data_IF_305650057180
#
_entry.id   IF_305650057180
#
_cell.length_a   1.000
_cell.length_b   1.000
_cell.length_c   1.000
_cell.angle_alpha   90.00
_cell.angle_beta   90.00
_cell.angle_gamma   90.00
#
_symmetry.space_group_name_H-M   'P 1'
#
loop_
_entity.id
_entity.type
_entity.pdbx_description
1 polymer ?
#
# COMPACT_ATOMS: atom_id res chain seq x y z
N UNK A 1 -52.89 -24.33 -34.14
CA UNK A 1 -51.73 -23.32 -33.07
C UNK A 1 -50.92 -23.97 -32.51
N UNK A 2 -50.15 -24.02 -33.01
CA UNK A 2 -48.28 -24.24 -32.13
C UNK A 2 -47.23 -23.99 -32.30
N UNK A 3 -47.21 -23.00 -33.68
CA UNK A 3 -45.71 -22.07 -34.23
C UNK A 3 -45.92 -21.08 -33.76
N UNK A 4 -46.66 -20.58 -33.38
CA UNK A 4 -46.48 -19.01 -32.50
C UNK A 4 -46.02 -18.94 -31.37
N UNK A 5 -46.67 -19.58 -30.55
CA UNK A 5 -46.01 -19.77 -29.18
C UNK A 5 -44.22 -19.68 -28.80
N UNK A 6 -43.62 -20.54 -29.52
CA UNK A 6 -42.51 -20.63 -29.73
C UNK A 6 -41.36 -19.29 -30.11
N UNK A 7 -41.95 -19.06 -30.70
CA UNK A 7 -41.52 -17.46 -31.79
C UNK A 7 -40.88 -16.11 -31.12
N UNK A 8 -42.79 -16.18 -29.57
CA UNK A 8 -42.54 -15.25 -28.84
C UNK A 8 -42.04 -15.62 -27.80
N UNK A 9 -41.99 -16.96 -27.40
CA UNK A 9 -40.70 -17.23 -26.25
C UNK A 9 -39.56 -16.93 -26.83
N UNK A 10 -38.90 -17.53 -27.97
CA UNK A 10 -37.74 -16.65 -27.87
C UNK A 10 -37.50 -15.42 -28.35
N UNK A 11 -38.41 -14.66 -28.70
CA UNK A 11 -38.15 -12.89 -28.67
C UNK A 11 -37.84 -12.79 -27.42
N UNK A 12 -38.89 -13.07 -25.93
CA UNK A 12 -38.90 -12.74 -25.10
C UNK A 12 -37.10 -13.03 -24.07
N UNK A 13 -37.07 -14.34 -24.84
CA UNK A 13 -35.48 -14.64 -23.91
C UNK A 13 -34.39 -13.71 -24.98
N UNK A 14 -34.51 -13.35 -26.22
CA UNK A 14 -33.50 -12.55 -26.82
C UNK A 14 -33.58 -11.45 -26.18
N UNK A 15 -34.89 -10.39 -25.73
CA UNK A 15 -35.00 -9.16 -24.98
C UNK A 15 -34.41 -9.35 -23.48
N UNK A 16 -34.65 -10.41 -23.14
CA UNK A 16 -34.16 -10.29 -21.75
C UNK A 16 -32.46 -10.73 -21.53
N UNK A 17 -31.89 -11.02 -23.12
CA UNK A 17 -30.55 -11.20 -22.75
C UNK A 17 -29.97 -9.74 -23.50
N UNK A 18 -30.76 -9.14 -24.01
CA UNK A 18 -30.42 -7.78 -24.39
C UNK A 18 -30.66 -6.87 -22.78
N UNK A 19 -31.75 -6.76 -22.56
CA UNK A 19 -32.04 -6.26 -21.22
C UNK A 19 -30.21 -6.95 -20.34
N UNK A 20 -29.99 -8.05 -20.13
CA UNK A 20 -29.45 -8.34 -18.98
C UNK A 20 -27.87 -8.01 -19.86
N UNK A 21 -27.34 -7.66 -21.02
CA UNK A 21 -26.52 -7.81 -21.77
C UNK A 21 -26.30 -6.16 -21.47
N UNK A 22 -27.28 -5.25 -21.36
CA UNK A 22 -27.23 -3.59 -21.13
C UNK A 22 -27.01 -3.79 -19.50
N UNK A 23 -27.70 -4.58 -18.52
CA UNK A 23 -27.46 -4.24 -17.11
C UNK A 23 -26.12 -5.02 -16.74
N UNK A 24 -25.43 -6.09 -17.37
CA UNK A 24 -23.56 -6.09 -17.67
C UNK A 24 -22.88 -5.50 -17.73
N UNK A 25 -23.15 -4.30 -18.64
CA UNK A 25 -22.66 -3.14 -19.16
C UNK A 25 -22.89 -2.46 -17.82
N UNK A 26 -23.82 -2.01 -16.78
CA UNK A 26 -23.76 -1.11 -16.13
C UNK A 26 -23.81 -1.69 -14.66
N UNK A 27 -22.88 -2.81 -14.34
CA UNK A 27 -22.70 -3.57 -13.36
C UNK A 27 -21.06 -4.04 -12.88
N UNK A 28 -20.45 -2.98 -14.04
CA UNK A 28 -18.73 -2.99 -13.58
C UNK A 28 -18.41 -1.90 -12.38
N UNK A 29 -18.51 -1.93 -11.77
CA UNK A 29 -17.85 -1.13 -10.16
C UNK A 29 -16.64 -1.16 -10.84
N UNK A 30 -16.27 -0.69 -11.54
CA UNK A 30 -14.35 -0.41 -11.91
C UNK A 30 -13.54 0.54 -10.94
N UNK A 31 -12.77 -0.46 -9.79
CA UNK A 31 -11.98 -0.17 -8.84
C UNK A 31 -10.08 0.16 -10.00
N UNK A 32 -10.40 1.59 -9.97
CA UNK A 32 -9.45 2.33 -10.80
C UNK A 32 -9.10 1.72 -12.32
N UNK A 33 -9.90 1.96 -13.08
CA UNK A 33 -10.56 1.79 -14.53
C UNK A 33 -9.50 0.77 -14.85
N UNK A 34 -9.91 -0.63 -14.31
CA UNK A 34 -9.96 -1.99 -14.80
C UNK A 34 -8.26 -2.12 -14.70
N UNK A 35 -7.92 -2.07 -12.91
CA UNK A 35 -7.19 -2.72 -11.99
C UNK A 35 -7.97 -4.93 -12.92
N UNK A 36 -7.64 -5.39 -13.95
CA UNK A 36 -7.08 -6.71 -13.62
C UNK A 36 -6.52 -7.22 -12.38
N UNK A 37 -7.11 -7.86 -11.61
CA UNK A 37 -6.72 -7.64 -9.96
C UNK A 37 -5.35 -8.11 -10.21
N UNK A 38 -4.65 -7.59 -9.34
CA UNK A 38 -3.12 -7.60 -8.95
C UNK A 38 -3.05 -8.90 -7.57
N UNK A 39 -3.36 -10.32 -7.89
CA UNK A 39 -3.51 -11.40 -7.56
C UNK A 39 -1.84 -11.61 -7.06
N UNK A 40 -1.72 -11.31 -5.54
CA UNK A 40 -0.14 -11.56 -4.91
C UNK A 40 -0.29 -13.12 -4.53
N UNK A 41 0.21 -13.87 -4.82
CA UNK A 41 0.20 -15.28 -4.69
C UNK A 41 1.29 -15.43 -3.98
N UNK A 42 2.16 -14.54 -3.69
CA UNK A 42 3.17 -14.66 -2.48
C UNK A 42 4.07 -13.54 -2.44
N UNK A 43 4.05 -13.20 -1.09
CA UNK A 43 4.80 -12.06 -0.71
C UNK A 43 5.88 -12.58 0.43
N UNK A 44 7.04 -12.73 -0.38
CA UNK A 44 7.96 -13.20 0.59
C UNK A 44 9.10 -11.93 1.55
N UNK A 45 8.25 -11.40 2.55
CA UNK A 45 8.49 -10.73 3.46
C UNK A 45 9.84 -11.59 4.23
N UNK A 46 10.84 -11.15 4.00
CA UNK A 46 11.73 -11.44 5.24
C UNK A 46 12.38 -9.75 5.46
N UNK A 47 12.77 -10.27 6.96
CA UNK A 47 13.13 -8.77 7.68
C UNK A 47 14.44 -9.27 8.37
N UNK A 48 15.88 -8.46 8.20
CA UNK A 48 16.99 -9.05 9.13
C UNK A 48 17.32 -7.52 9.40
N UNK A 49 18.07 -7.82 10.36
CA UNK A 49 18.93 -6.93 11.33
C UNK A 49 20.27 -7.20 11.61
N UNK A 50 21.57 -6.28 11.16
CA UNK A 50 22.56 -6.31 12.01
C UNK A 50 22.88 -6.58 13.24
N UNK A 51 24.21 -6.88 13.88
CA UNK A 51 24.43 -7.19 14.99
C UNK A 51 24.04 -6.21 16.00
N UNK A 52 23.25 -6.44 17.20
CA UNK A 52 22.93 -5.89 17.76
C UNK A 52 21.78 -4.35 18.13
N UNK A 53 20.95 -4.91 17.06
CA UNK A 53 19.85 -4.65 17.29
C UNK A 53 19.08 -6.00 16.57
N UNK A 54 17.81 -5.60 17.78
CA UNK A 54 16.91 -6.54 17.93
C UNK A 54 15.70 -5.94 17.25
N UNK A 55 14.70 -6.82 16.27
CA UNK A 55 13.27 -6.52 15.86
C UNK A 55 12.32 -7.57 16.36
N UNK A 56 11.32 -7.26 16.33
CA UNK A 56 9.87 -7.91 16.62
C UNK A 56 9.07 -7.72 16.01
N UNK A 57 7.54 -8.18 16.19
CA UNK A 57 6.88 -8.17 15.51
C UNK A 57 5.63 -8.46 16.52
N UNK A 58 6.04 -8.72 18.16
CA UNK A 58 4.99 -9.21 18.79
C UNK A 58 5.46 -8.85 19.97
N UNK A 59 6.30 -7.63 20.19
CA UNK A 59 6.75 -6.62 21.51
C UNK A 59 7.35 -8.14 22.42
N UNK A 60 7.79 -8.92 22.79
CA UNK A 60 8.03 -10.26 23.55
C UNK A 60 9.21 -11.59 22.86
N UNK A 61 8.94 -11.34 21.73
CA UNK A 61 9.70 -12.21 21.05
C UNK A 61 10.98 -11.33 20.08
N UNK A 62 12.18 -10.92 20.76
CA UNK A 62 12.72 -10.22 19.99
C UNK A 62 14.24 -11.13 19.46
N UNK A 63 14.86 -10.47 18.30
CA UNK A 63 15.51 -11.08 17.16
C UNK A 63 16.14 -10.63 16.38
N UNK A 64 16.93 -10.68 15.35
CA UNK A 64 17.61 -10.36 14.07
C UNK A 64 17.31 -10.78 12.72
N UNK A 65 16.14 -11.45 12.52
CA UNK A 65 15.21 -12.04 11.71
C UNK A 65 13.75 -12.42 12.03
N UNK A 66 12.91 -11.57 11.04
CA UNK A 66 11.38 -12.07 11.25
C UNK A 66 10.82 -12.92 9.58
N UNK A 67 9.88 -13.61 9.82
CA UNK A 67 9.35 -14.13 8.42
C UNK A 67 7.80 -13.51 8.16
N UNK A 68 7.24 -13.95 7.21
CA UNK A 68 6.22 -13.27 6.88
C UNK A 68 5.19 -13.81 7.79
N UNK A 69 4.69 -15.24 8.26
CA UNK A 69 4.13 -16.15 9.07
C UNK A 69 4.14 -15.35 10.36
N UNK A 70 5.31 -14.75 10.76
CA UNK A 70 6.06 -13.99 12.24
C UNK A 70 4.92 -12.58 12.26
N UNK A 71 5.16 -12.18 10.87
CA UNK A 71 4.73 -10.38 10.70
C UNK A 71 3.21 -10.46 10.33
N UNK A 72 2.35 -11.81 9.51
CA UNK A 72 0.67 -11.81 9.53
C UNK A 72 0.44 -12.36 11.19
N UNK A 73 1.41 -12.71 12.08
CA UNK A 73 0.64 -12.54 13.69
C UNK A 73 -0.22 -14.41 13.25
N UNK A 74 0.55 -15.28 12.32
CA UNK A 74 0.04 -16.24 12.67
C UNK A 74 1.56 -17.22 14.12
N UNK A 75 0.28 -18.13 14.70
CA UNK A 75 1.02 -18.66 15.73
C UNK A 75 1.85 -19.37 15.76
N UNK A 76 3.38 -19.52 15.82
CA UNK A 76 4.60 -20.42 16.14
C UNK A 76 5.23 -20.77 17.12
N UNK A 77 5.59 -21.70 17.38
CA UNK A 77 6.20 -21.85 18.95
C UNK A 77 7.35 -21.02 19.77
N UNK A 78 7.45 -19.90 18.80
CA UNK A 78 8.14 -18.91 19.17
C UNK A 78 7.22 -17.48 19.25
N UNK A 79 6.69 -17.05 18.36
CA UNK A 79 5.54 -16.29 17.63
C UNK A 79 3.64 -16.45 18.30
N UNK A 80 3.44 -15.27 18.76
CA UNK A 80 2.11 -15.45 18.32
C UNK A 80 1.73 -13.27 18.06
N UNK A 81 0.89 -13.33 17.18
CA UNK A 81 0.37 -11.83 17.30
C UNK A 81 0.03 -11.18 18.81
N UNK A 82 -0.13 -9.79 19.00
CA UNK A 82 -0.34 -9.58 20.13
C UNK A 82 -1.91 -8.73 20.17
N UNK A 83 -2.71 -8.60 21.23
CA UNK A 83 -3.61 -8.35 21.16
C UNK A 83 -3.86 -7.09 20.52
N UNK A 84 -4.93 -6.82 19.37
CA UNK A 84 -5.54 -5.98 18.66
C UNK A 84 -4.74 -5.24 18.12
N UNK A 85 -3.51 -6.21 17.16
CA UNK A 85 -2.65 -5.85 15.82
C UNK A 85 -3.43 -5.24 15.00
N UNK A 86 -2.80 -4.79 14.10
CA UNK A 86 -3.58 -4.03 13.22
C UNK A 86 -2.75 -4.88 12.11
N UNK A 87 -1.81 -5.62 11.56
CA UNK A 87 -1.19 -6.21 10.67
C UNK A 87 -1.88 -6.79 9.72
N UNK A 88 -1.92 -6.85 8.41
CA UNK A 88 -2.20 -6.79 7.62
C UNK A 88 -0.99 -7.33 6.05
N UNK A 89 -1.53 -8.40 5.83
CA UNK A 89 -0.91 -9.02 4.47
C UNK A 89 -2.05 -9.30 3.64
N UNK A 90 -2.63 -8.71 2.47
CA UNK A 90 -3.56 -8.94 1.70
C UNK A 90 -3.04 -10.05 0.89
N UNK A 91 -4.13 -10.79 0.45
CA UNK A 91 -3.58 -12.01 -0.85
C UNK A 91 -3.69 -10.77 -2.13
N UNK A 92 -4.42 -10.19 -2.35
CA UNK A 92 -4.35 -9.31 -3.44
C UNK A 92 -3.92 -7.50 -3.13
N UNK A 93 -3.05 -6.85 -3.67
CA UNK A 93 -2.72 -5.78 -3.57
C UNK A 93 -3.27 -4.86 -4.47
N UNK A 94 -3.89 -4.04 -3.54
CA UNK A 94 -4.64 -3.14 -4.58
C UNK A 94 -4.18 -1.42 -4.50
N UNK A 95 -4.41 -0.87 -5.43
CA UNK A 95 -4.28 0.86 -5.66
C UNK A 95 -4.60 1.42 -4.45
N UNK A 96 -3.89 2.23 -3.47
CA UNK A 96 -4.02 2.79 -2.52
C UNK A 96 -3.02 4.24 -2.85
N UNK A 97 -3.49 4.81 -1.87
CA UNK A 97 -3.11 6.47 -1.61
C UNK A 97 -3.30 7.14 -0.40
N UNK A 98 -1.74 7.61 0.45
CA UNK A 98 -2.35 7.95 1.47
C UNK A 98 -0.94 9.72 1.18
N UNK A 99 -1.34 10.40 1.83
CA UNK A 99 -0.72 11.60 2.29
C UNK A 99 0.56 11.58 3.44
N UNK A 100 0.23 10.39 4.19
CA UNK A 100 1.25 10.28 5.40
C UNK A 100 1.16 11.90 6.32
N UNK A 101 -0.25 12.02 6.59
CA UNK A 101 -0.51 12.99 7.35
C UNK A 101 -1.10 12.33 8.81
N UNK A 102 -0.24 12.54 10.07
CA UNK A 102 -0.20 12.02 11.19
C UNK A 102 -0.46 12.80 12.43
N UNK A 103 -1.01 12.93 13.14
CA UNK A 103 -1.38 13.60 14.54
C UNK A 103 -2.30 12.66 15.89
N UNK A 104 -0.77 12.07 16.61
CA UNK A 104 -1.89 10.72 17.63
C UNK A 104 -2.49 9.85 17.05
N UNK A 105 -2.67 9.70 15.39
CA UNK A 105 -3.19 8.84 14.68
C UNK A 105 -1.74 7.92 13.29
N UNK A 106 -2.49 6.29 13.43
CA UNK A 106 -1.74 6.34 11.76
C UNK A 106 -2.34 7.03 10.62
N UNK A 107 -1.28 7.15 9.46
CA UNK A 107 -1.83 7.49 8.33
C UNK A 107 -3.28 7.06 7.80
N UNK A 108 -3.95 7.71 7.27
CA UNK A 108 -4.78 7.26 6.15
C UNK A 108 -5.32 6.92 4.78
N UNK A 109 -5.61 5.98 4.19
CA UNK A 109 -5.05 5.34 3.21
C UNK A 109 -6.32 5.63 2.50
N UNK A 110 -6.77 5.65 1.29
CA UNK A 110 -7.85 5.71 0.29
C UNK A 110 -7.41 5.18 -1.13
N UNK A 111 -8.45 4.52 -1.67
CA UNK A 111 -8.54 3.85 -2.54
C UNK A 111 -9.54 4.73 -3.40
N UNK A 112 -9.07 4.26 -4.70
CA UNK A 112 -10.44 4.91 -5.96
C UNK A 112 -10.67 4.37 -7.12
N UNK A 113 -12.23 4.86 -7.34
CA UNK A 113 -12.13 3.78 -8.97
C UNK A 113 -13.02 4.88 -9.46
N UNK A 114 -12.62 4.71 -10.89
CA UNK A 114 -13.08 5.33 -11.87
C UNK A 114 -14.38 4.77 -12.21
N UNK A 115 -15.38 5.56 -12.02
CA UNK A 115 -16.87 5.65 -12.44
C UNK A 115 -16.96 5.41 -13.80
N UNK A 116 -18.39 5.20 -14.06
CA UNK A 116 -18.58 5.21 -15.86
C UNK A 116 -19.22 6.70 -16.25
N UNK A 117 -18.83 7.61 -15.27
CA UNK A 117 -18.61 8.88 -15.85
C UNK A 117 -17.30 9.84 -16.59
N UNK A 118 -16.07 8.59 -16.36
CA UNK A 118 -14.68 8.63 -16.43
C UNK A 118 -14.27 9.56 -15.06
N UNK A 119 -14.85 9.68 -13.88
CA UNK A 119 -14.62 10.24 -13.12
C UNK A 119 -14.10 9.59 -11.56
N UNK A 120 -13.39 9.81 -10.45
CA UNK A 120 -12.69 9.20 -9.40
C UNK A 120 -13.74 9.07 -8.21
N UNK A 121 -14.15 8.04 -7.72
CA UNK A 121 -15.03 7.80 -6.68
C UNK A 121 -13.51 7.44 -5.76
N UNK A 122 -13.74 7.71 -4.19
CA UNK A 122 -12.60 7.80 -3.27
C UNK A 122 -13.18 7.62 -1.92
N UNK A 123 -12.39 6.69 -1.45
CA UNK A 123 -12.68 5.67 -0.25
C UNK A 123 -11.72 5.92 0.78
N UNK A 124 -12.27 6.01 1.93
CA UNK A 124 -11.38 5.52 3.44
C UNK A 124 -11.14 4.41 3.24
N UNK A 125 -9.64 3.84 3.82
CA UNK A 125 -9.58 2.76 4.02
C UNK A 125 -8.98 2.58 5.73
N UNK A 126 -9.16 1.18 6.31
CA UNK A 126 -8.15 1.22 7.57
C UNK A 126 -7.41 0.02 6.58
N UNK A 127 -6.18 -0.05 7.87
CA UNK A 127 -5.14 -0.70 7.73
C UNK A 127 -5.34 -2.29 7.33
N UNK A 128 -6.14 -2.87 8.42
CA UNK A 128 -6.60 -4.29 8.29
C UNK A 128 -8.02 -4.21 7.13
N UNK A 129 -7.93 -6.00 6.53
CA UNK A 129 -9.03 -6.13 5.16
C UNK A 129 -8.45 -4.92 4.06
N UNK A 130 -7.24 -3.94 3.87
CA UNK A 130 -7.13 -3.73 2.99
C UNK A 130 -6.27 -4.05 2.07
N UNK A 131 -5.99 -3.41 0.38
CA UNK A 131 -5.22 -3.85 -0.12
C UNK A 131 -3.91 -3.50 -0.67
N UNK A 132 -3.28 -2.81 0.87
CA UNK A 132 -2.35 -2.57 1.01
C UNK A 132 -1.19 -3.24 2.30
N UNK A 133 -0.01 -3.42 2.43
CA UNK A 133 0.68 -4.46 3.65
C UNK A 133 0.61 -2.84 4.16
N UNK A 134 0.44 -3.98 5.71
CA UNK A 134 1.01 -2.53 7.06
C UNK A 134 0.89 -3.31 7.94
N UNK A 135 2.21 -3.32 8.65
CA UNK A 135 2.41 -4.07 10.11
C UNK A 135 3.50 -2.89 10.60
N UNK A 136 3.60 -3.03 12.15
CA UNK A 136 4.17 -2.66 13.42
C UNK A 136 5.78 -3.88 13.60
N UNK A 137 6.75 -3.35 13.54
CA UNK A 137 8.05 -3.85 13.86
C UNK A 137 8.45 -2.81 15.24
N UNK A 138 8.95 -3.52 15.61
CA UNK A 138 9.24 -2.95 17.09
C UNK A 138 10.78 -2.87 17.70
N UNK A 139 11.33 -2.00 17.08
CA UNK A 139 13.00 -1.77 17.12
C UNK A 139 13.41 -1.61 18.31
N UNK A 140 14.99 -2.21 19.05
CA UNK A 140 14.88 -2.24 20.27
C UNK A 140 16.70 -2.39 19.96
N UNK A 141 17.02 -0.64 20.46
CA UNK A 141 18.35 -0.63 20.78
C UNK A 141 18.85 -0.02 21.42
N UNK A 142 20.05 0.75 21.95
CA UNK A 142 20.45 0.81 23.29
C UNK A 142 20.78 2.57 23.33
N UNK A 143 21.05 3.14 22.02
CA UNK A 143 21.18 4.20 21.83
C UNK A 143 20.75 4.88 20.83
N UNK A 144 20.66 5.92 20.01
CA UNK A 144 19.97 6.12 19.14
C UNK A 144 20.86 5.82 17.85
N UNK A 145 19.64 5.68 16.73
CA UNK A 145 20.26 4.69 15.98
C UNK A 145 19.44 4.95 14.65
N UNK A 146 19.83 5.07 13.31
CA UNK A 146 19.43 5.27 12.40
C UNK A 146 18.67 3.93 11.49
N UNK A 147 17.81 3.43 11.44
CA UNK A 147 16.87 2.53 10.63
C UNK A 147 16.69 2.93 9.42
N UNK A 148 17.10 2.23 8.06
CA UNK A 148 16.82 2.30 6.85
C UNK A 148 16.88 1.50 6.11
N UNK A 149 16.30 1.43 4.76
CA UNK A 149 16.21 0.13 3.72
C UNK A 149 17.78 0.00 3.01
N UNK A 150 18.01 -1.06 3.12
CA UNK A 150 19.24 -1.84 2.74
C UNK A 150 19.31 -2.08 1.34
N UNK A 151 19.71 -3.44 1.42
CA UNK A 151 19.71 -4.06 -0.12
C UNK A 151 17.94 -4.48 -0.58
N UNK A 152 16.95 -3.64 -0.13
CA UNK A 152 15.54 -4.14 -0.14
C UNK A 152 15.00 -3.61 -1.98
N UNK A 153 14.58 -4.80 -2.03
CA UNK A 153 14.25 -4.89 -3.58
C UNK A 153 12.39 -5.61 -4.11
N UNK A 154 12.08 -4.62 -4.73
CA UNK A 154 10.36 -5.15 -5.45
C UNK A 154 10.92 -5.86 -6.68
N UNK A 155 10.56 -6.91 -6.55
CA UNK A 155 10.25 -7.31 -8.33
C UNK A 155 8.94 -7.87 -8.77
N UNK A 156 8.71 -8.00 -9.45
CA UNK A 156 7.54 -8.72 -10.18
C UNK A 156 7.89 -9.09 -11.53
N UNK A 157 8.14 -10.78 -11.53
CA UNK A 157 8.55 -11.29 -13.11
C UNK A 157 7.60 -11.06 -13.74
N UNK A 158 5.95 -11.38 -13.84
CA UNK A 158 5.32 -11.14 -14.87
C UNK A 158 4.64 -9.84 -15.18
N UNK A 159 5.12 -8.41 -14.58
CA UNK A 159 5.10 -7.29 -14.79
C UNK A 159 6.50 -6.69 -14.40
N UNK A 160 7.64 -6.14 -15.38
CA UNK A 160 8.84 -5.80 -14.48
C UNK A 160 8.53 -4.20 -14.43
N UNK A 161 7.22 -3.39 -15.07
CA UNK A 161 6.75 -1.95 -15.01
C UNK A 161 6.29 -1.80 -13.52
N UNK A 162 5.83 -3.26 -13.12
CA UNK A 162 5.29 -2.82 -11.91
C UNK A 162 5.99 -1.76 -10.26
N UNK A 163 6.97 -2.28 -10.69
CA UNK A 163 7.72 -1.59 -9.29
C UNK A 163 7.51 0.00 -9.20
N UNK A 164 7.87 0.39 -10.58
CA UNK A 164 7.71 1.86 -11.09
C UNK A 164 6.39 2.99 -10.31
N UNK A 165 5.53 1.86 -9.74
CA UNK A 165 4.24 2.39 -9.04
C UNK A 165 4.18 1.64 -7.63
N UNK A 166 5.41 1.16 -7.45
CA UNK A 166 5.49 0.63 -5.68
C UNK A 166 6.25 1.81 -4.78
N UNK A 167 5.41 1.59 -3.62
CA UNK A 167 5.57 2.43 -2.55
C UNK A 167 6.32 1.86 -1.31
N UNK A 168 7.28 2.10 -0.63
CA UNK A 168 7.46 1.60 0.90
C UNK A 168 7.46 2.60 1.89
N UNK A 169 7.23 2.57 2.71
CA UNK A 169 7.05 4.09 4.13
C UNK A 169 7.35 3.03 5.33
N UNK A 170 8.35 3.86 6.18
CA UNK A 170 8.47 3.68 7.63
C UNK A 170 8.21 4.28 8.40
N UNK A 171 6.93 4.86 9.25
CA UNK A 171 6.46 5.69 10.44
C UNK A 171 7.09 5.25 11.56
N UNK A 172 7.96 6.14 12.25
CA UNK A 172 7.89 6.19 13.70
C UNK A 172 7.02 6.42 14.03
N UNK A 173 6.33 5.86 15.26
CA UNK A 173 5.32 5.85 16.22
C UNK A 173 5.59 6.36 17.38
N UNK A 174 7.01 6.38 17.54
CA UNK A 174 7.08 6.55 19.02
C UNK A 174 8.06 5.58 19.92
N UNK A 175 9.06 6.33 20.77
CA UNK A 175 9.98 5.31 21.94
C UNK A 175 9.51 5.18 22.87
N UNK A 176 9.42 3.87 23.68
CA UNK A 176 8.80 4.27 25.26
C UNK A 176 10.67 3.32 25.63
N UNK A 177 10.64 2.92 26.65
CA UNK A 177 11.79 2.18 28.15
C UNK A 177 11.76 1.11 27.11
N UNK A 178 13.10 -0.10 27.54
CA UNK A 178 13.70 -0.99 27.23
C UNK A 178 12.92 -2.09 27.90
N UNK A 179 12.55 -1.85 28.94
CA UNK A 179 11.75 -2.69 29.86
C UNK A 179 9.76 -2.57 29.97
N UNK A 180 9.54 -1.28 28.86
CA UNK A 180 8.26 -1.51 28.89
C UNK A 180 6.96 -2.41 28.36
N UNK A 181 5.97 -3.19 29.11
CA UNK A 181 4.82 -3.61 29.06
C UNK A 181 4.91 -3.55 27.31
N UNK A 182 4.07 -4.64 26.97
CA UNK A 182 3.61 -4.55 25.84
C UNK A 182 2.41 -3.80 25.28
N UNK A 183 1.47 -3.03 26.41
CA UNK A 183 0.36 -2.41 26.32
C UNK A 183 1.00 -0.84 26.12
N UNK A 184 2.13 -0.65 27.05
CA UNK A 184 2.85 0.78 26.27
C UNK A 184 3.24 0.72 25.42
N UNK A 185 4.51 -0.23 24.53
CA UNK A 185 4.74 -0.19 23.41
C UNK A 185 3.79 -0.16 22.43
N UNK A 186 2.44 -0.84 22.81
CA UNK A 186 1.61 -0.35 21.57
C UNK A 186 0.98 0.64 21.25
N UNK A 187 0.11 1.46 22.63
CA UNK A 187 -0.02 2.78 22.41
C UNK A 187 0.71 4.09 22.23
N UNK A 188 2.12 3.74 21.43
CA UNK A 188 2.55 5.04 20.93
C UNK A 188 2.34 5.26 19.77
N UNK A 189 1.80 6.35 19.29
CA UNK A 189 1.42 6.76 18.05
C UNK A 189 1.86 8.11 17.54
N UNK A 190 1.96 8.09 15.53
CA UNK A 190 3.01 9.27 15.14
C UNK A 190 2.21 10.82 15.88
N UNK A 191 3.86 11.41 15.76
CA UNK A 191 3.32 12.86 16.05
C UNK A 191 2.80 13.34 14.62
N UNK A 192 3.09 14.96 14.42
CA UNK A 192 2.93 15.37 13.14
C UNK A 192 4.53 15.65 12.27
N UNK A 193 5.38 15.26 13.01
CA UNK A 193 6.30 15.08 12.29
C UNK A 193 7.29 14.86 10.90
N UNK A 194 7.19 15.74 10.50
CA UNK A 194 7.43 14.84 8.35
C UNK A 194 8.86 14.41 8.81
N UNK A 195 9.71 14.41 9.74
CA UNK A 195 11.13 13.79 9.62
C UNK A 195 11.23 12.50 10.77
N UNK A 196 10.05 11.97 10.93
CA UNK A 196 10.16 10.88 11.90
C UNK A 196 9.57 9.43 10.61
N UNK A 197 9.06 10.06 9.41
CA UNK A 197 8.29 9.26 8.44
C UNK A 197 8.93 9.79 6.98
N UNK A 198 9.19 8.59 6.28
CA UNK A 198 9.86 8.37 4.76
C UNK A 198 8.85 6.93 4.54
N UNK A 199 8.97 7.62 2.95
CA UNK A 199 8.02 7.53 1.75
C UNK A 199 9.15 7.29 0.32
N UNK A 200 9.06 5.90 0.01
CA UNK A 200 10.21 5.34 -0.80
C UNK A 200 9.62 5.07 -1.65
N UNK A 201 9.94 5.73 -3.06
CA UNK A 201 9.70 5.16 -4.40
C UNK A 201 10.57 4.75 -4.99
N UNK A 202 10.41 3.13 -4.87
CA UNK A 202 11.62 2.21 -5.59
C UNK A 202 12.08 2.20 -6.73
N UNK A 203 11.30 2.75 -7.76
CA UNK A 203 11.79 2.88 -8.66
C UNK A 203 11.25 4.28 -9.65
N UNK A 204 11.78 5.45 -9.33
CA UNK A 204 11.07 6.68 -9.20
C UNK A 204 11.20 7.20 -10.35
N UNK A 205 12.40 6.80 -10.93
CA UNK A 205 13.01 7.60 -12.45
C UNK A 205 12.66 6.62 -13.98
N UNK A 206 11.87 5.71 -13.71
CA UNK A 206 11.27 5.03 -14.38
C UNK A 206 9.87 5.10 -14.75
N UNK A 207 9.43 4.92 -16.09
CA UNK A 207 7.75 4.79 -15.98
C UNK A 207 7.64 3.89 -17.10
N UNK A 208 5.99 3.39 -16.97
CA UNK A 208 5.60 2.52 -17.65
C UNK A 208 5.44 3.44 -18.78
N UNK A 209 5.54 2.10 -20.20
CA UNK A 209 5.62 2.49 -21.95
C UNK A 209 4.02 3.26 -21.51
N UNK A 210 3.21 3.35 -21.01
CA UNK A 210 2.19 3.52 -21.58
C UNK A 210 1.93 5.43 -20.79
N UNK A 211 2.80 5.63 -19.19
CA UNK A 211 2.98 6.62 -18.82
C UNK A 211 3.95 7.56 -19.55
N UNK A 212 5.42 6.78 -19.73
CA UNK A 212 6.28 7.60 -21.03
C UNK A 212 5.87 8.10 -22.24
N UNK A 213 4.66 7.22 -23.04
CA UNK A 213 3.92 7.87 -24.08
C UNK A 213 2.76 8.77 -24.14
N UNK A 214 2.50 9.42 -22.73
CA UNK A 214 2.21 10.30 -22.79
C UNK A 214 2.61 11.53 -22.08
N UNK A 215 4.02 11.94 -21.77
CA UNK A 215 5.12 12.18 -21.62
C UNK A 215 5.23 12.04 -20.14
N UNK A 216 5.91 11.26 -19.58
CA UNK A 216 6.25 10.97 -18.05
C UNK A 216 7.50 10.99 -18.58
N UNK A 217 8.47 11.53 -17.08
CA UNK A 217 9.90 11.31 -17.54
C UNK A 217 10.47 11.86 -16.10
N UNK A 218 11.62 11.13 -16.34
CA UNK A 218 12.40 11.86 -15.13
C UNK A 218 11.58 11.38 -13.43
N UNK A 219 11.93 12.35 -12.38
CA UNK A 219 11.29 11.65 -10.93
C UNK A 219 10.16 12.74 -11.10
N UNK A 220 8.90 12.30 -10.96
CA UNK A 220 7.58 13.11 -10.71
C UNK A 220 7.44 13.83 -9.87
N UNK A 221 6.29 14.43 -9.75
CA UNK A 221 6.20 15.29 -7.93
C UNK A 221 5.28 14.46 -7.33
N UNK A 222 5.12 13.50 -6.37
CA UNK A 222 4.43 12.84 -5.66
C UNK A 222 2.77 13.91 -4.97
N UNK A 223 1.85 13.41 -5.53
CA UNK A 223 0.30 14.48 -5.04
C UNK A 223 -0.84 13.04 -4.65
N UNK A 224 0.15 13.04 -3.67
CA UNK A 224 -1.27 11.33 -3.09
C UNK A 224 -2.32 12.33 -2.78
N UNK A 225 -3.37 11.16 -2.33
CA UNK A 225 -4.88 11.70 -1.82
C UNK A 225 -4.68 12.09 -0.04
N UNK A 226 -5.67 12.83 0.05
CA UNK A 226 -5.55 13.18 1.65
C UNK A 226 -7.57 13.11 1.95
N UNK A 227 -8.57 12.73 0.90
CA UNK A 227 -9.88 12.67 1.45
C UNK A 227 -10.52 12.02 0.29
N UNK A 228 -11.62 11.48 1.21
CA UNK A 228 -13.07 10.67 0.18
C UNK A 228 -13.72 11.87 0.05
N UNK A 229 -14.13 11.17 -1.43
CA UNK A 229 -15.46 11.89 -2.16
C UNK A 229 -15.57 11.26 -3.28
N UNK A 230 -16.90 11.84 -3.88
CA UNK A 230 -16.98 10.84 -5.49
C UNK A 230 -17.15 11.71 -6.33
N UNK A 231 -16.96 11.31 -7.72
CA UNK A 231 -17.12 12.39 -8.72
C UNK A 231 -16.34 13.35 -8.71
N UNK A 232 -14.88 12.99 -8.59
CA UNK A 232 -14.25 13.86 -8.76
C UNK A 232 -13.45 13.46 -10.06
N UNK A 233 -13.17 15.24 -10.83
CA UNK A 233 -12.24 15.15 -11.72
C UNK A 233 -10.97 14.97 -11.80
N UNK A 234 -10.62 14.13 -13.18
CA UNK A 234 -9.21 13.70 -12.85
C UNK A 234 -8.14 14.43 -14.22
N UNK A 235 -7.12 13.84 -14.34
CA UNK A 235 -6.02 15.21 -14.73
C UNK A 235 -6.43 14.48 -16.52
N UNK A 236 -6.57 15.44 -17.54
CA UNK A 236 -6.83 14.85 -19.01
C UNK A 236 -6.19 14.08 -19.90
N UNK A 237 -4.90 14.26 -19.10
CA UNK A 237 -3.69 13.42 -19.60
C UNK A 237 -3.27 11.92 -19.28
N UNK A 238 -3.41 11.96 -17.40
CA UNK A 238 -3.62 10.59 -16.77
C UNK A 238 -4.33 10.73 -16.29
N UNK A 239 -5.62 10.12 -17.04
CA UNK A 239 -6.97 9.55 -16.62
C UNK A 239 -7.01 8.88 -14.59
N UNK A 240 -6.61 8.24 -14.32
CA UNK A 240 -6.07 8.11 -12.54
C UNK A 240 -5.42 8.99 -11.93
N UNK A 241 -5.22 9.68 -12.33
CA UNK A 241 -4.39 11.33 -11.25
C UNK A 241 -5.73 11.82 -11.08
N UNK A 242 -5.72 12.30 -9.81
CA UNK A 242 -6.96 13.48 -9.32
C UNK A 242 -5.99 14.52 -8.99
N UNK A 243 -6.57 15.77 -9.13
CA UNK A 243 -5.68 16.83 -9.70
C UNK A 243 -6.75 18.10 -8.71
N UNK A 244 -7.59 17.64 -8.42
CA UNK A 244 -8.16 18.93 -7.50
C UNK A 244 -7.76 18.58 -6.14
N UNK A 245 -7.22 19.87 -5.68
CA UNK A 245 -6.68 20.44 -4.46
C UNK A 245 -7.45 20.02 -2.94
N UNK A 246 -8.93 19.82 -3.32
CA UNK A 246 -9.46 19.44 -2.33
C UNK A 246 -9.56 17.99 -1.70
N UNK A 247 -8.83 17.18 -2.75
CA UNK A 247 -8.78 15.65 -2.14
C UNK A 247 -7.01 14.98 -2.69
N UNK A 248 -6.34 15.99 -2.43
CA UNK A 248 -4.57 16.05 -2.71
C UNK A 248 -3.87 16.96 -1.85
N UNK A 249 -3.04 16.66 -1.39
CA UNK A 249 -2.10 17.61 -0.83
C UNK A 249 -0.87 17.23 -0.82
N UNK A 250 0.50 18.01 -0.73
CA UNK A 250 1.96 17.73 -0.71
C UNK A 250 2.30 16.24 0.50
N UNK A 251 2.81 15.28 0.40
CA UNK A 251 3.52 14.33 0.90
C UNK A 251 3.94 14.95 2.84
N UNK A 252 3.41 14.62 3.78
CA UNK A 252 3.46 14.61 5.05
C UNK A 252 4.67 14.01 5.60
N UNK A 253 5.76 13.25 4.70
CA UNK A 253 6.47 12.46 5.00
C UNK A 253 7.98 13.12 4.02
N UNK A 254 8.72 12.57 4.41
CA UNK A 254 10.78 12.58 3.67
C UNK A 254 9.98 11.91 2.44
N UNK A 255 10.16 12.38 1.11
CA UNK A 255 10.19 11.18 -0.02
C UNK A 255 11.62 11.15 -0.41
N UNK A 256 12.00 9.64 -0.38
CA UNK A 256 13.45 8.94 -0.83
C UNK A 256 13.33 8.68 -2.41
N UNK A 257 14.14 8.74 -3.22
CA UNK A 257 14.10 7.77 -4.24
C UNK A 257 15.52 6.97 -3.86
N UNK A 258 16.15 6.69 -3.34
CA UNK A 258 17.03 5.51 -3.44
C UNK A 258 16.95 5.38 -1.76
N UNK A 259 17.39 3.63 -1.67
CA UNK A 259 17.40 2.99 -0.50
C UNK A 259 17.98 3.79 1.16
N UNK A 260 19.14 4.24 0.74
CA UNK A 260 20.38 4.87 1.11
C UNK A 260 19.44 6.66 2.19
N UNK A 261 18.40 6.97 1.21
CA UNK A 261 17.55 8.09 1.29
C UNK A 261 16.12 7.86 2.44
N UNK A 262 15.89 6.24 2.06
CA UNK A 262 14.70 5.76 3.04
C UNK A 262 15.00 5.85 4.21
N UNK A 263 14.90 6.12 4.93
CA UNK A 263 15.31 6.29 6.75
C UNK A 263 14.63 7.41 7.83
N UNK A 264 14.48 6.53 8.87
CA UNK A 264 13.94 6.98 10.05
C UNK A 264 15.21 6.82 11.37
N UNK A 265 15.26 7.78 11.99
CA UNK A 265 16.01 8.01 13.59
C UNK A 265 14.97 7.15 14.39
N UNK A 266 15.57 6.36 15.28
CA UNK A 266 14.85 4.94 16.17
C UNK A 266 15.21 5.80 17.69
N UNK A 267 15.39 6.24 18.88
CA UNK A 267 15.60 6.44 20.33
C UNK A 267 16.32 5.50 20.84
N UNK A 268 17.15 5.48 21.32
CA UNK A 268 17.47 4.35 22.82
C UNK A 268 16.22 3.98 23.51
N UNK A 269 15.78 2.30 23.39
CA UNK A 269 14.68 1.60 23.90
C UNK A 269 14.34 0.77 22.89
N UNK A 270 12.59 1.30 23.08
CA UNK A 270 11.89 0.14 22.34
C UNK A 270 10.70 1.04 20.80
N UNK A 271 11.25 1.45 20.17
CA UNK A 271 10.28 2.34 19.02
C UNK A 271 9.40 1.47 18.27
N UNK A 272 7.98 1.89 17.77
CA UNK A 272 7.18 1.35 17.13
C UNK A 272 7.26 2.25 16.10
N UNK A 273 7.83 1.13 15.02
CA UNK A 273 7.73 1.51 13.73
C UNK A 273 6.84 0.78 12.69
N UNK A 274 5.94 1.66 12.31
CA UNK A 274 4.71 0.85 11.03
C UNK A 274 5.26 1.32 9.82
N UNK A 275 5.36 -0.03 9.01
CA UNK A 275 6.38 -0.37 7.94
C UNK A 275 4.90 -0.38 6.90
N UNK A 276 4.73 0.60 5.80
CA UNK A 276 3.24 0.29 4.62
C UNK A 276 4.24 -0.20 3.43
N UNK A 277 3.58 -1.11 2.80
CA UNK A 277 4.00 -1.21 1.09
C UNK A 277 2.67 -1.28 0.66
N UNK A 278 2.64 -0.22 -0.53
CA UNK A 278 1.58 -0.36 -1.47
C UNK A 278 1.81 0.28 -2.81
N UNK A 279 0.92 -0.35 -3.89
CA UNK A 279 1.10 0.61 -5.19
C UNK A 279 0.27 1.65 -5.21
N UNK A 280 0.66 2.54 -5.53
CA UNK A 280 -0.10 4.22 -5.31
C UNK A 280 -1.12 4.67 -6.36
N UNK A 281 -2.14 4.65 -5.83
CA UNK A 281 -3.35 4.31 -7.14
C UNK A 281 -3.29 5.83 -7.47
N UNK A 282 -2.74 7.13 -6.83
CA UNK A 282 -2.28 8.35 -7.52
C UNK A 282 -0.93 8.87 -8.13
N UNK A 283 -0.77 7.57 -9.07
CA UNK A 283 0.52 7.48 -9.55
C UNK A 283 0.56 7.29 -11.45
N UNK A 284 1.00 8.13 -12.09
CA UNK A 284 0.94 7.91 -13.18
C UNK A 284 1.01 6.64 -14.28
N UNK A 285 2.33 5.57 -13.47
CA UNK A 285 2.19 4.52 -13.43
C UNK A 285 1.21 3.57 -12.75
N UNK A 286 0.57 3.60 -12.24
CA UNK A 286 -0.73 3.14 -11.28
C UNK A 286 -0.91 2.44 -12.74
N UNK A 287 -0.18 1.22 -13.31
CA UNK A 287 -0.82 0.51 -14.70
C UNK A 287 -2.12 -0.40 -14.71
N UNK A 288 -2.53 -0.53 -15.56
CA UNK A 288 -4.23 -0.88 -15.79
C UNK A 288 -4.35 -2.51 -16.13
N UNK A 289 -2.34 -3.34 -16.13
CA UNK A 289 -2.30 -4.50 -16.85
C UNK A 289 -1.90 -5.69 -15.30
N UNK A 290 -1.86 -5.69 -14.34
CA UNK A 290 -1.75 -6.78 -13.45
C UNK A 290 -2.55 -7.80 -12.89
N UNK A 291 -3.24 -8.35 -13.92
CA UNK A 291 -3.85 -10.23 -13.18
C UNK A 291 -2.53 -11.06 -13.42
N UNK A 292 -2.68 -11.60 -12.14
CA UNK A 292 -1.84 -12.57 -11.78
C UNK A 292 -0.30 -12.83 -12.03
N UNK A 293 0.22 -11.68 -11.45
CA UNK A 293 1.91 -11.53 -11.14
C UNK A 293 1.84 -11.22 -9.81
N UNK A 294 3.19 -12.04 -9.72
CA UNK A 294 3.85 -12.37 -7.74
C UNK A 294 4.70 -11.58 -7.62
N UNK A 295 4.77 -10.97 -6.82
CA UNK A 295 5.05 -9.80 -5.86
C UNK A 295 6.45 -10.51 -5.49
N UNK A 296 7.77 -10.15 -5.44
CA UNK A 296 8.64 -10.84 -4.40
C UNK A 296 8.76 -9.52 -3.77
N UNK A 297 8.97 -9.28 -2.55
CA UNK A 297 9.15 -8.22 -1.76
C UNK A 297 10.52 -8.59 -0.54
N UNK A 298 11.63 -8.14 -0.72
CA UNK A 298 12.68 -8.31 0.22
C UNK A 298 12.73 -6.99 0.86
N UNK A 299 12.68 -7.44 1.99
CA UNK A 299 12.73 -5.69 3.01
C UNK A 299 14.21 -6.46 3.87
N UNK A 300 15.22 -5.44 2.87
CA UNK A 300 16.40 -5.29 4.19
C UNK A 300 16.21 -3.84 4.73
N UNK A 301 16.54 -4.13 6.25
CA UNK A 301 16.69 -3.17 6.89
C UNK A 301 17.91 -2.81 7.33
N UNK A 302 18.82 -1.82 7.36
CA UNK A 302 20.14 -1.33 7.73
C UNK A 302 19.89 -0.59 8.65
N UNK A 303 21.00 -0.90 9.62
CA UNK A 303 20.77 0.66 10.88
C UNK A 303 22.27 0.41 10.72
N UNK A 304 22.29 1.97 11.11
CA UNK A 304 23.50 2.97 10.98
C UNK A 304 24.02 3.24 12.34
#
# INVERSE_FOLDING_TARGET
MKKTFKKRAFISAIAMLIVSAIVLTSATYAWFSMAKRVEVESMELNVTSPEGIQISANTSAFTTKLTADEISGTTTTRFSAYEGNMNNIPGTLKPSSSVFATNGNLPKFFDGSINDSGKMDIYARSDVDSGFVAFDLFVKVKAETVVKFGSTKITCEGNPELPTAMRVALVNCGTVAEKADAAAIQSVLPGTDKTKKVVYEVDAANHTAAASALGAGGIMTTSPLKAAGLNIGTNSTYNNIVSNVTYISPLEATLATSSSQARVTVAAGITRVRVYMWMEGNDVDCANDVAGATLNFNLVLEID
#
